data_IF_561635325497
#
_entry.id   IF_561635325497
#
_cell.length_a   1.000
_cell.length_b   1.000
_cell.length_c   1.000
_cell.angle_alpha   90.00
_cell.angle_beta   90.00
_cell.angle_gamma   90.00
#
_symmetry.space_group_name_H-M   'P 1'
#
loop_
_entity.id
_entity.type
_entity.pdbx_description
1 polymer ?
#
# COMPACT_ATOMS: atom_id res chain seq x y z
N UNK A 1 15.85 -0.66 22.45
CA UNK A 1 15.07 -2.35 22.69
C UNK A 1 13.50 -1.55 22.51
N UNK A 2 12.96 -0.32 22.61
CA UNK A 2 11.83 0.34 22.34
C UNK A 2 11.54 0.39 21.00
N UNK A 3 12.57 0.52 19.91
CA UNK A 3 12.24 0.76 18.68
C UNK A 3 12.31 -0.66 17.69
N UNK A 4 11.57 -1.47 18.75
CA UNK A 4 10.23 -2.73 18.16
C UNK A 4 9.29 -2.25 17.88
N UNK A 5 9.01 -1.36 18.74
CA UNK A 5 7.13 -1.21 18.58
C UNK A 5 7.02 -0.84 16.91
N UNK A 6 7.68 -0.08 15.91
CA UNK A 6 7.16 0.15 14.89
C UNK A 6 7.18 -0.76 13.74
N UNK A 7 8.01 -1.83 14.44
CA UNK A 7 8.29 -3.21 13.83
C UNK A 7 7.03 -3.94 13.62
N UNK A 8 6.43 -3.78 14.69
CA UNK A 8 5.47 -4.75 15.15
C UNK A 8 3.96 -4.40 14.67
N UNK A 9 4.07 -2.95 14.00
CA UNK A 9 2.62 -2.49 13.71
C UNK A 9 1.68 -3.35 12.86
N UNK A 10 0.43 -3.69 13.18
CA UNK A 10 -0.12 -4.91 12.29
C UNK A 10 -0.40 -4.11 11.08
N UNK A 11 0.22 -2.87 10.61
CA UNK A 11 -0.19 -2.50 8.78
C UNK A 11 0.70 -3.10 8.08
N UNK A 12 1.93 -3.74 8.84
CA UNK A 12 3.02 -3.81 7.85
C UNK A 12 2.65 -5.04 7.67
N UNK A 13 2.89 -5.41 5.94
CA UNK A 13 2.57 -6.57 4.84
C UNK A 13 1.88 -6.06 3.75
N UNK A 14 1.11 -7.49 3.33
CA UNK A 14 0.95 -6.87 2.12
C UNK A 14 -0.61 -6.79 2.19
N UNK A 15 -1.29 -5.68 1.44
CA UNK A 15 -2.24 -5.29 0.92
C UNK A 15 -2.83 -5.14 -0.62
N UNK A 16 -4.26 -5.80 -0.19
CA UNK A 16 -5.12 -6.16 -1.86
C UNK A 16 -5.66 -4.39 -1.91
N UNK A 17 -5.59 -3.54 -3.29
CA UNK A 17 -5.84 -2.19 -3.41
C UNK A 17 -6.91 -2.65 -4.83
N UNK A 18 -7.64 -1.67 -4.48
CA UNK A 18 -8.23 -1.87 -6.31
C UNK A 18 -7.77 -2.73 -7.69
N UNK A 19 -6.46 -2.02 -7.87
CA UNK A 19 -5.27 -2.63 -8.56
C UNK A 19 -4.29 -2.94 -8.54
N UNK A 20 -3.93 -3.16 -7.10
CA UNK A 20 -2.51 -3.60 -7.23
C UNK A 20 -2.19 -4.63 -5.83
N UNK A 21 -0.99 -5.43 -5.35
CA UNK A 21 -0.74 -5.39 -4.38
C UNK A 21 0.68 -4.74 -3.69
N UNK A 22 0.05 -4.05 -2.44
CA UNK A 22 0.88 -2.89 -1.97
C UNK A 22 1.89 -3.36 -0.86
N UNK A 23 3.12 -3.79 -0.57
CA UNK A 23 3.61 -3.90 0.52
C UNK A 23 4.08 -2.52 1.33
N UNK A 24 3.19 -2.57 2.48
CA UNK A 24 3.52 -1.77 3.46
C UNK A 24 4.75 -1.96 4.58
N UNK A 25 5.69 -1.00 4.82
CA UNK A 25 6.69 -1.82 5.63
C UNK A 25 7.41 -0.07 6.05
N UNK A 26 8.16 -0.61 7.61
CA UNK A 26 8.92 0.75 7.56
C UNK A 26 10.15 1.03 7.28
N UNK A 27 10.13 2.31 6.85
CA UNK A 27 10.89 3.13 6.35
C UNK A 27 11.46 4.45 7.16
N UNK A 28 12.88 3.95 7.70
CA UNK A 28 13.73 4.81 8.24
C UNK A 28 12.90 5.45 9.67
N UNK A 29 11.86 4.03 10.10
CA UNK A 29 11.01 4.94 11.06
C UNK A 29 10.00 5.62 10.69
N UNK A 30 9.40 5.65 9.31
CA UNK A 30 8.48 6.28 8.78
C UNK A 30 7.51 4.73 8.20
N UNK A 31 6.38 5.03 7.67
CA UNK A 31 5.43 3.60 7.39
C UNK A 31 5.45 4.53 5.35
N UNK A 32 5.84 3.28 4.89
CA UNK A 32 5.84 3.76 3.52
C UNK A 32 5.32 2.18 2.52
N UNK A 33 4.50 2.49 1.66
CA UNK A 33 3.93 0.95 0.84
C UNK A 33 4.00 1.20 -0.95
N UNK A 34 5.03 0.46 -0.99
CA UNK A 34 5.31 0.15 -2.51
C UNK A 34 4.53 -1.19 -3.38
N UNK A 35 4.03 -0.30 -4.55
CA UNK A 35 3.25 -1.62 -5.16
C UNK A 35 4.38 -2.94 -5.97
N UNK A 36 3.36 -3.89 -5.64
CA UNK A 36 4.49 -4.92 -5.61
C UNK A 36 4.11 -5.51 -7.18
N UNK A 37 3.11 -5.55 -7.30
CA UNK A 37 2.01 -6.04 -8.46
C UNK A 37 0.87 -5.27 -9.09
N UNK A 38 0.56 -5.08 -11.00
CA UNK A 38 -0.29 -4.11 -10.68
C UNK A 38 -1.64 -5.65 -11.19
N UNK A 39 -2.82 -5.06 -11.31
CA UNK A 39 -3.57 -6.26 -11.91
C UNK A 39 -3.57 -6.21 -13.43
N UNK A 40 -3.81 -6.87 -14.66
CA UNK A 40 -3.67 -6.61 -15.87
C UNK A 40 -4.59 -7.60 -16.25
N UNK A 41 -4.64 -7.88 -17.62
CA UNK A 41 -4.98 -9.23 -17.92
C UNK A 41 -4.02 -9.89 -18.87
N UNK A 42 -4.87 -11.03 -18.91
CA UNK A 42 -4.28 -11.79 -19.01
C UNK A 42 -3.33 -11.81 -20.84
N UNK A 43 -1.95 -12.47 -20.44
CA UNK A 43 -1.01 -12.45 -21.50
C UNK A 43 -0.16 -10.62 -21.43
N UNK A 44 -0.43 -9.77 -20.37
CA UNK A 44 0.29 -8.44 -20.47
C UNK A 44 1.32 -8.72 -18.93
N UNK A 45 2.08 -8.20 -19.20
CA UNK A 45 3.31 -8.39 -17.98
C UNK A 45 3.06 -7.37 -17.14
N UNK A 46 3.36 -7.54 -16.10
CA UNK A 46 2.72 -6.56 -14.98
C UNK A 46 3.71 -5.52 -14.60
N UNK A 47 5.13 -6.22 -15.12
CA UNK A 47 6.19 -5.11 -14.95
C UNK A 47 5.73 -3.91 -16.45
N UNK A 48 5.49 -4.34 -17.45
CA UNK A 48 5.32 -3.86 -18.48
C UNK A 48 4.36 -2.17 -18.28
N UNK A 49 3.55 -2.27 -17.47
CA UNK A 49 2.85 -1.02 -17.33
C UNK A 49 3.39 0.01 -16.21
N UNK A 50 3.50 1.35 -17.05
CA UNK A 50 4.58 2.21 -17.25
C UNK A 50 3.68 3.47 -16.25
N UNK A 51 4.23 4.22 -15.56
CA UNK A 51 3.66 5.48 -15.07
C UNK A 51 3.29 6.77 -15.75
N UNK A 52 2.75 6.61 -16.81
CA UNK A 52 2.36 7.63 -17.65
C UNK A 52 2.14 8.65 -17.53
N UNK A 53 1.21 8.68 -16.63
CA UNK A 53 -0.14 9.74 -15.92
C UNK A 53 0.92 10.79 -15.02
N UNK A 54 1.73 10.45 -14.53
CA UNK A 54 3.09 11.13 -13.70
C UNK A 54 2.92 12.87 -14.24
N UNK A 55 2.67 13.40 -12.91
CA UNK A 55 2.69 15.11 -13.59
C UNK A 55 4.25 15.37 -13.80
N UNK A 56 5.63 14.36 -12.88
CA UNK A 56 6.49 14.89 -13.16
C UNK A 56 6.91 14.20 -15.01
N UNK A 57 7.36 14.61 -16.10
CA UNK A 57 7.71 13.86 -17.21
C UNK A 57 8.90 12.76 -17.10
N UNK A 58 10.05 13.30 -16.15
CA UNK A 58 11.09 12.45 -16.34
C UNK A 58 10.59 10.93 -15.55
N UNK A 59 9.76 10.74 -14.90
CA UNK A 59 9.25 9.73 -13.87
C UNK A 59 8.20 9.06 -14.91
N UNK A 60 8.30 9.32 -16.21
CA UNK A 60 6.47 8.80 -16.93
C UNK A 60 6.83 7.48 -17.79
N UNK A 61 7.82 7.15 -17.85
CA UNK A 61 8.90 5.89 -18.40
C UNK A 61 9.49 4.63 -17.37
N UNK A 62 9.24 5.35 -15.90
CA UNK A 62 9.44 4.08 -14.79
C UNK A 62 7.98 2.73 -14.95
N UNK A 63 8.20 2.01 -14.39
CA UNK A 63 7.19 0.91 -14.06
C UNK A 63 6.69 1.48 -13.21
N UNK A 64 5.25 1.27 -13.15
CA UNK A 64 4.29 1.06 -11.60
C UNK A 64 4.76 0.31 -10.60
N UNK A 65 5.04 -1.00 -10.85
CA UNK A 65 5.63 -2.00 -9.76
C UNK A 65 7.17 -1.30 -9.61
N UNK A 66 7.49 -0.99 -7.86
CA UNK A 66 8.25 -0.73 -7.66
C UNK A 66 8.22 0.76 -7.05
N UNK A 67 7.08 1.42 -7.47
CA UNK A 67 6.82 2.72 -7.05
C UNK A 67 5.93 2.79 -5.20
N UNK A 68 6.71 3.63 -4.58
CA UNK A 68 6.24 4.12 -3.38
C UNK A 68 4.99 4.67 -4.29
N UNK A 69 3.57 4.05 -3.29
CA UNK A 69 2.43 4.67 -2.80
C UNK A 69 2.63 5.31 -1.85
N UNK A 70 2.51 4.93 -1.04
CA UNK A 70 2.81 5.70 0.55
C UNK A 70 3.86 6.06 0.58
N UNK A 71 3.88 7.38 1.25
CA UNK A 71 4.99 7.34 1.81
C UNK A 71 4.79 8.74 3.00
N UNK A 72 6.18 8.62 4.03
CA UNK A 72 6.06 9.66 5.15
C UNK A 72 5.05 9.78 6.07
N UNK A 73 4.34 8.22 6.47
CA UNK A 73 3.36 8.55 7.12
C UNK A 73 3.75 8.27 9.19
N UNK A 74 3.75 8.69 9.50
CA UNK A 74 4.80 8.71 11.05
C UNK A 74 3.86 7.51 12.19
N UNK A 75 4.78 7.03 12.86
CA UNK A 75 4.10 6.04 13.78
C UNK A 75 4.05 6.70 14.99
N UNK A 76 2.57 6.69 15.39
CA UNK A 76 2.31 7.04 17.02
C UNK A 76 2.70 5.35 17.70
N UNK A 77 3.52 5.83 18.56
CA UNK A 77 3.25 4.29 19.94
C UNK A 77 2.68 4.46 20.13
N UNK A 78 1.30 5.20 20.79
CA UNK A 78 0.37 5.10 21.70
C UNK A 78 -0.76 4.88 20.99
N UNK A 79 -0.79 4.85 19.70
CA UNK A 79 -2.04 4.53 18.55
C UNK A 79 -1.34 3.99 17.84
N UNK A 80 -1.18 2.70 17.19
CA UNK A 80 -0.77 2.38 16.40
C UNK A 80 -1.89 1.58 15.19
N UNK A 81 -3.03 2.63 15.13
CA UNK A 81 -4.42 2.88 14.11
C UNK A 81 -4.53 2.80 13.11
N UNK A 82 -3.84 4.64 13.76
CA UNK A 82 -3.88 5.57 13.05
C UNK A 82 -2.58 6.25 12.86
N UNK A 83 -2.02 6.58 11.07
CA UNK A 83 -1.10 7.35 10.71
C UNK A 83 -1.59 8.13 10.12
N UNK A 84 -0.88 9.50 10.59
CA UNK A 84 -0.97 10.51 10.36
C UNK A 84 -0.44 11.10 9.36
N UNK A 85 -0.18 12.08 8.54
CA UNK A 85 1.22 13.05 8.12
C UNK A 85 1.58 12.59 6.58
N UNK A 86 1.18 11.73 5.84
CA UNK A 86 1.98 11.17 4.96
C UNK A 86 1.26 11.72 4.02
N UNK A 87 1.75 10.83 2.80
CA UNK A 87 0.91 11.08 1.56
C UNK A 87 0.58 9.55 0.52
N UNK A 88 0.21 9.78 0.07
CA UNK A 88 -0.41 8.89 -0.97
C UNK A 88 -0.36 9.44 -2.91
N UNK A 89 0.68 8.76 -3.65
CA UNK A 89 0.53 8.78 -4.88
C UNK A 89 -0.30 8.06 -5.32
N UNK A 90 -1.37 8.59 -6.71
CA UNK A 90 -2.52 8.52 -7.40
C UNK A 90 -1.76 8.02 -8.84
N UNK A 91 -1.57 6.92 -9.11
CA UNK A 91 -0.96 6.82 -10.90
C UNK A 91 -2.29 7.30 -11.79
N UNK A 92 -3.32 7.43 -11.54
CA UNK A 92 -4.40 7.53 -12.09
C UNK A 92 -4.70 9.32 -13.00
N UNK A 93 -3.90 10.09 -11.64
CA UNK A 93 -4.08 11.00 -12.23
C UNK A 93 -2.80 11.86 -11.68
N UNK A 94 -1.82 11.19 -11.83
CA UNK A 94 -0.30 11.70 -11.93
C UNK A 94 0.04 12.67 -10.47
N UNK A 95 -1.14 12.24 -9.52
CA UNK A 95 -0.95 13.18 -8.56
C UNK A 95 -0.51 12.77 -6.97
N UNK A 96 0.44 13.44 -6.09
CA UNK A 96 0.52 12.47 -4.98
C UNK A 96 -0.26 13.62 -3.87
N UNK A 97 -1.17 13.14 -3.00
CA UNK A 97 -2.13 13.73 -1.97
C UNK A 97 -1.50 13.67 -0.65
N UNK A 98 -1.81 14.09 0.28
CA UNK A 98 -2.06 14.04 1.81
C UNK A 98 -2.91 12.95 1.95
N UNK A 99 -2.16 12.67 2.97
CA UNK A 99 -3.14 10.85 3.43
C UNK A 99 -2.52 10.30 4.95
N UNK A 100 -3.94 9.45 5.29
CA UNK A 100 -3.59 9.35 6.26
C UNK A 100 -4.56 7.59 6.39
N UNK A 101 -3.73 6.88 7.68
CA UNK A 101 -3.79 5.48 7.27
C UNK A 101 -4.92 5.18 8.79
N UNK A 102 -6.13 4.17 8.61
CA UNK A 102 -6.85 3.90 9.82
C UNK A 102 -6.51 2.29 9.85
N UNK A 103 -6.24 1.77 10.17
CA UNK A 103 -6.01 0.30 10.63
C UNK A 103 -7.11 0.00 11.50
N UNK A 104 -8.37 -0.74 10.43
CA UNK A 104 -9.95 -0.64 11.24
C UNK A 104 -10.48 -2.24 11.99
N UNK A 105 -11.25 -2.31 12.90
CA UNK A 105 -11.32 -3.33 13.78
C UNK A 105 -11.01 -4.98 12.60
N UNK A 106 -12.31 -4.15 11.56
CA UNK A 106 -12.07 -5.76 10.82
C UNK A 106 -11.11 -6.17 10.11
N UNK A 107 -9.73 -5.46 10.38
CA UNK A 107 -8.52 -5.86 10.16
C UNK A 107 -8.46 -5.39 8.65
N UNK A 108 -9.47 -4.47 8.15
CA UNK A 108 -8.68 -3.63 6.83
C UNK A 108 -7.94 -2.42 6.84
N UNK A 109 -7.05 -1.86 6.15
CA UNK A 109 -6.86 -0.86 6.40
C UNK A 109 -7.64 0.30 5.46
N UNK A 110 -7.63 1.30 6.33
CA UNK A 110 -8.59 2.47 5.49
C UNK A 110 -7.49 3.67 4.72
N UNK A 111 -7.39 3.64 3.69
CA UNK A 111 -6.52 4.83 3.17
C UNK A 111 -7.04 5.88 2.51
N UNK A 112 -6.68 6.62 2.88
CA UNK A 112 -7.61 8.06 2.14
C UNK A 112 -6.41 9.41 1.55
N UNK A 113 -6.74 9.34 0.31
CA UNK A 113 -6.06 10.84 -0.11
C UNK A 113 -7.06 12.00 0.22
N UNK A 114 -6.09 13.28 0.48
CA UNK A 114 -7.06 14.77 0.71
C UNK A 114 -6.66 15.68 -0.23
N UNK A 115 -7.88 16.79 -0.52
CA UNK A 115 -6.76 17.36 -1.04
C UNK A 115 -8.04 18.68 -0.55
N UNK A 116 -6.86 19.76 0.27
CA UNK A 116 -7.58 20.46 1.33
C UNK A 116 -8.10 19.78 2.40
N UNK A 117 -9.27 20.18 2.88
CA UNK A 117 -9.83 19.67 3.80
C UNK A 117 -10.98 18.33 2.68
N UNK A 118 -10.95 18.21 1.20
CA UNK A 118 -11.36 17.13 1.10
C UNK A 118 -10.93 15.84 1.04
N UNK A 119 -11.47 14.54 1.46
CA UNK A 119 -10.46 13.28 1.48
C UNK A 119 -11.53 12.23 0.79
N UNK A 120 -10.91 11.49 0.37
CA UNK A 120 -12.22 10.24 -0.31
C UNK A 120 -10.67 8.77 0.33
N UNK A 121 -11.00 8.21 0.85
CA UNK A 121 -10.74 6.29 1.07
C UNK A 121 -11.41 5.60 0.50
N UNK A 122 -10.54 4.55 0.68
CA UNK A 122 -10.70 3.25 0.13
C UNK A 122 -10.03 2.23 0.90
N UNK A 123 -10.90 1.03 1.34
CA UNK A 123 -10.47 0.00 1.69
C UNK A 123 -9.39 -1.04 1.21
N UNK A 124 -8.22 -1.22 2.10
CA UNK A 124 -7.53 -2.39 1.15
C UNK A 124 -7.65 -3.70 2.38
N UNK A 125 -7.39 -4.59 1.85
CA UNK A 125 -7.62 -6.11 2.61
C UNK A 125 -6.72 -6.61 2.90
N UNK A 126 -6.07 -7.04 3.69
CA UNK A 126 -4.76 -7.64 4.27
C UNK A 126 -4.61 -9.04 3.52
N UNK A 127 -3.39 -9.33 2.86
CA UNK A 127 -3.22 -10.80 2.14
C UNK A 127 -1.88 -11.39 3.11
N UNK A 128 -2.18 -12.77 2.70
CA UNK A 128 -1.03 -12.95 3.15
C UNK A 128 -0.34 -14.04 1.50
N UNK A 129 1.06 -13.61 1.92
CA UNK A 129 1.76 -14.44 0.57
C UNK A 129 2.41 -15.73 0.94
N UNK A 130 2.01 -16.90 0.01
CA UNK A 130 2.40 -17.96 0.22
C UNK A 130 3.70 -18.41 -1.03
N UNK A 131 4.84 -19.15 -0.65
CA UNK A 131 5.42 -18.96 -1.72
C UNK A 131 5.62 -20.81 -1.36
N UNK A 132 5.22 -21.25 -3.24
CA UNK A 132 5.20 -22.72 -3.18
C UNK A 132 6.39 -22.87 -3.57
N UNK A 133 6.73 -24.59 -3.67
CA UNK A 133 7.54 -25.71 -3.90
C UNK A 133 8.12 -24.81 -4.91
N UNK A 134 8.17 -24.71 -5.94
CA UNK A 134 7.93 -24.94 -7.46
C UNK A 134 8.74 -22.90 -7.48
N UNK A 135 8.78 -22.04 -6.31
CA UNK A 135 9.08 -20.67 -6.47
C UNK A 135 8.03 -20.34 -6.83
N UNK A 136 6.46 -20.19 -7.20
CA UNK A 136 5.21 -19.44 -7.54
C UNK A 136 5.22 -18.63 -5.96
N UNK A 137 4.51 -17.90 -6.37
CA UNK A 137 3.38 -17.12 -5.07
C UNK A 137 2.08 -17.47 -5.30
N UNK A 138 1.75 -17.30 -4.07
CA UNK A 138 0.30 -16.86 -4.18
C UNK A 138 -0.18 -15.89 -3.20
N UNK A 139 -1.24 -15.33 -3.38
CA UNK A 139 -1.83 -14.11 -2.53
C UNK A 139 -3.35 -14.63 -2.12
N UNK A 140 -3.57 -14.58 -0.64
CA UNK A 140 -4.88 -14.86 -0.23
C UNK A 140 -4.94 -13.79 1.00
N UNK A 141 -6.52 -13.65 0.88
CA UNK A 141 -6.62 -12.74 1.79
C UNK A 141 -6.68 -13.18 3.14
N UNK A 142 -6.26 -12.58 4.05
CA UNK A 142 -5.90 -12.91 5.68
C UNK A 142 -7.03 -13.38 6.26
N UNK A 143 -8.14 -12.32 6.55
CA UNK A 143 -9.06 -12.95 7.41
C UNK A 143 -10.65 -13.06 6.49
N UNK A 144 -10.10 -14.21 5.42
CA UNK A 144 -11.22 -14.79 4.63
C UNK A 144 -12.84 -15.24 5.10
N UNK A 145 -13.80 -14.87 4.80
CA UNK A 145 -14.85 -14.83 5.66
C UNK A 145 -15.30 -16.75 5.85
N UNK A 146 -14.48 -17.47 4.90
CA UNK A 146 -14.71 -19.02 5.38
C UNK A 146 -14.29 -19.21 6.71
N UNK A 147 -13.42 -18.00 6.90
CA UNK A 147 -12.76 -18.63 8.36
C UNK A 147 -13.67 -18.70 9.84
N UNK A 148 -14.83 -17.93 9.79
CA UNK A 148 -15.89 -18.06 10.43
C UNK A 148 -16.37 -19.41 11.09
#
# INVERSE_FOLDING_TARGET
LNSNISADANIFGYWLTSGSIVKVENCDNLVCGKIITVFVEDGIDPNSILDKNNKNKSLRERALVGVDLLSEFQINREDQKTFKGGKIYDPRSGRTYNSNLYYKSNGNLKVEGCLRSFCRGEEWQPLVIEINDDGTMEAKIKNSPQNN
#
